data_IF_870367562594
#
_entry.id   IF_870367562594
#
_cell.length_a   1.000
_cell.length_b   1.000
_cell.length_c   1.000
_cell.angle_alpha   90.00
_cell.angle_beta   90.00
_cell.angle_gamma   90.00
#
_symmetry.space_group_name_H-M   'P 1'
#
loop_
_entity.id
_entity.type
_entity.pdbx_description
1 polymer ?
#
# COMPACT_ATOMS: atom_id res chain seq x y z
N UNK A 1 -4.05 3.64 21.19
CA UNK A 1 -2.57 3.69 21.05
C UNK A 1 -3.13 4.34 19.45
N UNK A 2 -2.43 5.52 19.00
CA UNK A 2 -2.28 5.84 17.66
C UNK A 2 -0.46 5.48 17.34
N UNK A 3 -1.19 5.09 16.04
CA UNK A 3 0.08 3.85 15.20
C UNK A 3 0.77 4.49 14.87
N UNK A 4 2.01 4.88 15.11
CA UNK A 4 3.48 5.78 14.83
C UNK A 4 3.05 5.26 13.35
N UNK A 5 3.39 6.49 12.23
CA UNK A 5 2.84 6.43 11.08
C UNK A 5 5.23 6.09 10.51
N UNK A 6 5.03 5.18 9.52
CA UNK A 6 5.94 4.84 8.93
C UNK A 6 6.35 5.56 7.66
N UNK A 7 7.18 5.82 7.57
CA UNK A 7 7.89 6.42 6.01
C UNK A 7 8.65 5.42 5.35
N UNK A 8 8.70 5.61 3.95
CA UNK A 8 9.99 4.95 2.96
C UNK A 8 9.47 5.81 1.74
N UNK A 9 10.61 5.59 0.79
CA UNK A 9 10.98 6.14 -0.76
C UNK A 9 11.06 4.76 -1.39
N UNK A 10 10.14 4.95 -2.77
CA UNK A 10 10.67 4.35 -3.70
C UNK A 10 10.22 4.84 -4.93
N UNK A 11 11.07 4.37 -5.26
CA UNK A 11 11.45 5.52 -7.00
C UNK A 11 11.34 7.25 -6.82
N UNK A 12 10.31 7.90 -7.29
CA UNK A 12 10.22 9.34 -7.09
C UNK A 12 9.37 9.46 -5.95
N UNK A 13 8.92 8.54 -5.06
CA UNK A 13 8.12 9.10 -4.23
C UNK A 13 8.54 8.96 -2.57
N UNK A 14 7.73 9.53 -2.41
CA UNK A 14 7.73 9.41 -0.70
C UNK A 14 6.60 9.20 -0.03
N UNK A 15 6.80 8.35 0.62
CA UNK A 15 5.53 7.29 1.07
C UNK A 15 5.61 6.96 2.68
N UNK A 16 3.89 7.73 3.15
CA UNK A 16 3.77 7.37 5.17
C UNK A 16 2.87 7.02 5.03
N UNK A 17 3.59 5.81 5.76
CA UNK A 17 2.41 4.62 6.06
C UNK A 17 1.99 4.49 7.36
N UNK A 18 0.54 4.43 7.93
CA UNK A 18 -0.45 4.46 8.83
C UNK A 18 -1.18 3.47 8.99
N UNK A 19 -1.48 2.20 9.99
CA UNK A 19 -2.37 1.11 9.95
C UNK A 19 -3.82 1.68 10.35
N UNK A 20 -4.89 1.76 9.72
CA UNK A 20 -6.35 1.85 10.14
C UNK A 20 -6.90 0.74 9.57
N UNK A 21 -6.82 -0.33 10.81
CA UNK A 21 -8.10 -1.14 10.27
C UNK A 21 -9.44 -0.73 10.37
N UNK A 22 -9.87 -1.59 9.21
CA UNK A 22 -11.84 -1.27 9.46
C UNK A 22 -11.97 -2.44 9.82
N UNK A 23 -13.59 -2.69 10.49
CA UNK A 23 -14.81 -3.37 11.29
C UNK A 23 -14.55 -4.84 10.29
N UNK A 24 -13.99 -5.00 9.42
CA UNK A 24 -13.81 -6.24 8.43
C UNK A 24 -12.34 -6.67 8.34
N UNK A 25 -11.17 -6.19 8.38
CA UNK A 25 -10.15 -6.23 8.20
C UNK A 25 -8.88 -5.36 8.22
N UNK A 26 -7.95 -5.74 8.07
CA UNK A 26 -6.55 -4.87 8.38
C UNK A 26 -6.26 -3.97 7.39
N UNK A 27 -5.98 -2.41 7.34
CA UNK A 27 -5.69 -1.63 6.16
C UNK A 27 -4.57 -0.85 6.48
N UNK A 28 -4.12 0.01 5.65
CA UNK A 28 -3.12 0.49 5.67
C UNK A 28 -3.31 1.81 4.92
N UNK A 29 -3.17 3.18 5.16
CA UNK A 29 -3.61 4.79 4.43
C UNK A 29 -2.17 4.97 4.39
N UNK A 30 -1.90 5.30 3.20
CA UNK A 30 -0.43 5.66 2.90
C UNK A 30 -0.97 6.56 2.20
N UNK A 31 0.22 8.02 2.45
CA UNK A 31 0.69 9.26 1.86
C UNK A 31 1.09 8.94 0.72
N UNK A 32 1.26 9.75 -0.51
CA UNK A 32 1.92 9.44 -1.18
C UNK A 32 2.41 10.83 -2.24
N UNK A 33 3.53 11.34 -1.75
CA UNK A 33 4.16 12.20 -1.39
C UNK A 33 5.66 12.55 -2.77
N UNK A 34 5.57 13.81 -3.95
CA UNK A 34 6.66 13.64 -5.02
C UNK A 34 7.57 14.24 -4.01
N UNK A 35 8.79 12.99 -3.95
CA UNK A 35 9.80 13.32 -3.43
C UNK A 35 10.83 14.25 -3.54
N UNK A 36 10.89 14.93 -4.66
CA UNK A 36 11.41 16.59 -5.23
C UNK A 36 10.50 17.62 -4.75
N UNK A 37 8.97 17.92 -5.10
CA UNK A 37 8.52 18.97 -4.79
C UNK A 37 7.75 18.62 -3.02
N UNK A 38 7.69 17.58 -2.69
CA UNK A 38 6.96 17.27 -1.55
C UNK A 38 5.66 17.75 -1.67
N UNK A 39 5.12 17.39 -2.78
CA UNK A 39 3.44 17.43 -2.90
C UNK A 39 2.78 16.66 -2.39
N UNK A 40 1.57 16.65 -2.22
CA UNK A 40 1.16 14.97 -1.63
C UNK A 40 0.32 15.13 -3.57
N UNK A 41 0.84 13.73 -4.21
CA UNK A 41 0.22 13.07 -5.06
C UNK A 41 -1.32 12.75 -5.04
N UNK A 42 -1.35 11.27 -3.87
CA UNK A 42 -2.41 10.59 -3.69
C UNK A 42 -2.25 10.59 -2.35
N UNK A 43 -3.48 10.01 -1.85
CA UNK A 43 -3.54 9.03 -0.63
C UNK A 43 -4.02 7.46 -1.17
N UNK A 44 -3.78 6.52 -0.95
CA UNK A 44 -4.12 5.09 -0.81
C UNK A 44 -4.15 4.00 0.35
N UNK A 45 -5.25 3.62 -0.11
CA UNK A 45 -5.65 2.54 1.24
C UNK A 45 -5.74 1.46 0.11
N UNK A 46 -4.72 0.50 1.12
CA UNK A 46 -4.72 -1.20 0.96
C UNK A 46 -5.37 -1.61 1.88
N UNK A 47 -6.03 -2.65 1.84
CA UNK A 47 -7.09 -3.11 2.71
C UNK A 47 -7.48 -4.91 2.43
N UNK A 48 -7.41 -5.70 3.57
CA UNK A 48 -7.56 -6.74 3.05
C UNK A 48 -9.21 -6.96 3.49
N UNK A 49 -9.69 -7.70 2.51
CA UNK A 49 -11.27 -7.67 2.77
C UNK A 49 -11.68 -9.09 2.30
N UNK A 50 -12.67 -9.81 3.61
CA UNK A 50 -13.08 -11.02 3.30
C UNK A 50 -13.64 -11.81 2.39
N UNK A 51 -14.11 -10.94 0.83
CA UNK A 51 -14.49 -11.29 -0.19
C UNK A 51 -13.12 -11.63 -1.06
N UNK A 52 -11.99 -10.80 -1.03
CA UNK A 52 -10.59 -11.00 -1.46
C UNK A 52 -9.83 -12.54 -0.91
N UNK A 53 -9.25 -12.96 -2.52
CA UNK A 53 -8.07 -14.18 -1.49
C UNK A 53 -7.13 -13.79 -1.43
N UNK A 54 -6.97 -14.54 -0.41
CA UNK A 54 -5.62 -14.61 0.56
C UNK A 54 -6.31 -14.02 1.91
N UNK A 55 -7.61 -12.95 2.18
CA UNK A 55 -7.83 -12.69 3.33
C UNK A 55 -7.41 -13.24 4.59
N UNK A 56 -7.22 -14.48 5.29
CA UNK A 56 -6.79 -15.18 6.26
C UNK A 56 -5.13 -14.54 6.24
N UNK A 57 -4.76 -15.28 5.37
CA UNK A 57 -3.15 -14.82 5.49
C UNK A 57 -2.99 -13.33 5.83
N UNK A 58 -3.51 -12.21 4.88
CA UNK A 58 -2.98 -10.76 5.25
C UNK A 58 -3.61 -10.44 6.28
N UNK A 59 -4.54 -11.02 7.13
CA UNK A 59 -5.36 -10.83 8.07
C UNK A 59 -4.07 -11.09 9.27
N UNK A 60 -3.63 -12.29 8.96
CA UNK A 60 -2.28 -12.74 9.99
C UNK A 60 -1.17 -12.29 10.08
N UNK A 61 -0.95 -11.19 9.18
CA UNK A 61 -0.17 -10.14 8.77
C UNK A 61 0.05 -9.27 9.68
N UNK A 62 1.50 -8.91 10.19
CA UNK A 62 1.95 -7.96 11.19
C UNK A 62 1.52 -6.64 10.07
N UNK A 63 1.92 -5.37 10.70
CA UNK A 63 2.08 -3.92 10.66
C UNK A 63 3.36 -3.98 9.66
N UNK A 64 4.07 -4.49 10.19
CA UNK A 64 5.65 -4.47 8.93
C UNK A 64 5.41 -5.16 8.31
N UNK A 65 4.78 -6.30 8.20
CA UNK A 65 4.95 -7.25 6.82
C UNK A 65 3.50 -6.51 6.04
N UNK A 66 2.51 -5.81 5.91
CA UNK A 66 1.80 -4.74 5.37
C UNK A 66 2.60 -3.96 4.61
N UNK A 67 3.30 -3.53 5.55
CA UNK A 67 3.83 -1.88 5.09
C UNK A 67 4.90 -2.55 3.59
N UNK A 68 5.58 -3.97 4.55
CA UNK A 68 6.46 -4.42 3.02
C UNK A 68 5.62 -5.22 2.14
N UNK A 69 4.59 -5.22 1.61
CA UNK A 69 3.80 -5.80 0.68
C UNK A 69 3.00 -4.30 0.63
N UNK A 70 3.04 -3.22 0.45
CA UNK A 70 2.47 -2.00 0.20
C UNK A 70 3.71 -1.42 -0.51
N UNK A 71 5.21 -1.26 0.39
CA UNK A 71 6.39 -0.94 -0.44
C UNK A 71 6.86 -1.58 -1.89
N UNK A 72 6.59 -2.71 -1.94
CA UNK A 72 7.12 -4.13 -3.18
C UNK A 72 5.94 -3.57 -4.13
N UNK A 73 4.82 -3.37 -3.87
CA UNK A 73 3.70 -3.23 -4.83
C UNK A 73 4.09 -1.23 -5.54
N UNK A 74 4.18 -0.71 -4.73
CA UNK A 74 4.84 0.92 -5.14
C UNK A 74 5.57 0.61 -5.63
N UNK A 75 6.69 -0.24 -5.31
CA UNK A 75 8.16 -0.57 -6.37
C UNK A 75 8.36 -1.44 -7.30
N UNK A 76 7.37 -1.49 -7.59
CA UNK A 76 6.53 -2.68 -9.22
C UNK A 76 6.39 -1.61 -10.51
N UNK A 77 6.14 0.02 -9.81
CA UNK A 77 5.69 0.38 -10.76
C UNK A 77 4.09 -0.02 -11.09
N UNK A 78 3.41 -0.71 -10.52
CA UNK A 78 2.00 -1.27 -10.92
C UNK A 78 0.78 -0.12 -10.65
N UNK A 79 1.49 1.27 -9.81
CA UNK A 79 0.50 1.79 -9.67
C UNK A 79 1.30 3.35 -10.78
N UNK A 80 2.31 3.35 -11.21
CA UNK A 80 2.69 4.55 -11.74
C UNK A 80 1.72 4.99 -12.70
N UNK A 81 0.94 4.98 -13.74
CA UNK A 81 0.14 5.27 -14.49
C UNK A 81 -1.50 6.19 -13.53
N UNK A 82 -1.64 5.16 -12.53
CA UNK A 82 -2.63 6.36 -11.34
C UNK A 82 -1.85 7.12 -10.77
N UNK A 83 -0.70 7.15 -10.77
CA UNK A 83 0.15 8.13 -9.96
C UNK A 83 0.50 9.44 -10.67
N UNK A 84 0.91 9.28 -11.89
CA UNK A 84 1.39 10.07 -12.93
C UNK A 84 -0.05 10.93 -13.57
N UNK A 85 -1.48 10.58 -13.02
CA UNK A 85 -2.33 10.95 -14.33
C UNK A 85 -3.11 12.08 -13.20
N UNK A 86 -2.60 13.08 -13.68
CA UNK A 86 -2.94 14.59 -12.97
C UNK A 86 -4.50 14.85 -12.51
N UNK A 87 -5.65 14.11 -12.93
CA UNK A 87 -6.60 14.34 -12.36
C UNK A 87 -6.97 13.32 -10.96
N UNK A 88 -6.07 12.54 -10.80
CA UNK A 88 -6.28 11.65 -9.48
C UNK A 88 -5.72 12.30 -8.47
N UNK A 89 -4.90 12.95 -8.82
CA UNK A 89 -4.10 14.51 -7.83
C UNK A 89 -5.09 15.09 -6.57
N UNK A 90 -4.75 14.10 -5.39
CA UNK A 90 -5.40 14.14 -3.76
C UNK A 90 -6.67 13.14 -3.91
N UNK A 91 -6.42 12.44 -4.78
CA UNK A 91 -7.68 11.66 -4.47
C UNK A 91 -7.25 10.35 -3.48
N UNK A 92 -7.89 10.05 -2.54
CA UNK A 92 -7.62 8.30 -2.13
C UNK A 92 -8.45 7.16 -3.40
N UNK A 93 -7.15 6.56 -3.08
CA UNK A 93 -7.24 5.45 -4.48
C UNK A 93 -6.99 3.82 -3.12
N UNK A 94 -7.74 3.62 -3.62
CA UNK A 94 -8.06 2.28 -2.83
C UNK A 94 -7.73 0.62 -3.62
N UNK A 95 -7.07 -0.17 -2.65
CA UNK A 95 -6.17 -1.02 -3.93
C UNK A 95 -6.47 -2.43 -2.75
N UNK A 96 -6.25 -3.28 -2.94
CA UNK A 96 -6.08 -5.11 -2.68
C UNK A 96 -4.70 -5.00 -2.55
N UNK A 97 -4.24 -5.77 -1.30
CA UNK A 97 -2.61 -6.30 -0.98
C UNK A 97 -2.85 -7.08 -1.88
N UNK A 98 -1.63 -7.79 -2.61
CA UNK A 98 -1.44 -8.59 -3.56
C UNK A 98 -0.14 -9.54 -2.42
N UNK A 99 -0.77 -10.43 -2.43
CA UNK A 99 0.46 -11.71 -1.79
C UNK A 99 1.62 -11.83 -3.27
N UNK A 100 3.11 -12.07 -2.68
CA UNK A 100 3.89 -12.52 -3.42
C UNK A 100 3.36 -13.87 -3.81
N UNK A 101 3.38 -14.07 -5.29
CA UNK A 101 3.43 -15.79 -6.09
C UNK A 101 4.35 -16.62 -5.30
N UNK A 102 3.86 -17.94 -5.02
CA UNK A 102 4.44 -18.78 -3.98
C UNK A 102 5.92 -18.96 -5.43
N UNK A 103 6.89 -19.71 -4.80
CA UNK A 103 8.12 -19.89 -5.83
C UNK A 103 7.82 -21.33 -6.66
N UNK A 104 8.26 -20.75 -8.01
CA UNK A 104 8.15 -22.23 -8.44
C UNK A 104 8.38 -22.96 -8.06
N UNK A 105 7.81 -24.44 -8.01
CA UNK A 105 8.70 -25.73 -8.13
C UNK A 105 9.58 -26.00 -8.94
N UNK A 106 11.05 -25.92 -7.98
CA UNK A 106 12.12 -26.23 -9.28
C UNK A 106 12.10 -27.70 -8.89
N UNK A 107 11.86 -27.64 -11.03
CA UNK A 107 11.71 -29.52 -11.00
C UNK A 107 13.34 -30.46 -11.33
#
# INVERSE_FOLDING_TARGET
MTAVPFAFVTGPYRCVAARKDRPWGHALEVSVDDAASGDLLNSIVFACHPEFTGFETLQALSTDQLIGLARAQLASGALDARLADPQTRGWTLFYRFELPAPPEPTS
#
